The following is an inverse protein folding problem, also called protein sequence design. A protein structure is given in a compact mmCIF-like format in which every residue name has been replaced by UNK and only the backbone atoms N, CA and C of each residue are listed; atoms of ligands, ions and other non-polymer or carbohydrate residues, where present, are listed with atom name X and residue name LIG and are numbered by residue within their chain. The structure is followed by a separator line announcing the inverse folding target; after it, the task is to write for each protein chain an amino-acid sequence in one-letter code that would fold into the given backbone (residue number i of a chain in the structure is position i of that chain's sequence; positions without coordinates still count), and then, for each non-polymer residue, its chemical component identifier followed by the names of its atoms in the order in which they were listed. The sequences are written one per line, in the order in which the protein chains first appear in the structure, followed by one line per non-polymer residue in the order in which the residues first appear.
data_IF_787114526521
#
_entry.id   IF_787114526521
#
_cell.length_a   1.000
_cell.length_b   1.000
_cell.length_c   1.000
_cell.angle_alpha   90.00
_cell.angle_beta   90.00
_cell.angle_gamma   90.00
#
_symmetry.space_group_name_H-M   'P 1'
#
loop_
_entity.id
_entity.type
_entity.pdbx_description
1 polymer ?
#
# COMPACT_ATOMS: atom_id res chain seq x y z
N UNK A 1 30.23 -7.99 49.30
CA UNK A 1 29.18 -7.97 48.53
C UNK A 1 29.38 -9.86 47.92
N UNK A 2 29.14 -10.47 48.17
CA UNK A 2 29.12 -12.05 47.85
C UNK A 2 29.35 -11.86 46.23
N UNK A 3 30.22 -12.75 45.48
CA UNK A 3 30.77 -13.13 44.19
C UNK A 3 29.42 -13.70 43.62
N UNK A 4 28.88 -14.18 43.76
CA UNK A 4 27.97 -14.80 42.77
C UNK A 4 26.86 -13.70 42.71
N UNK A 5 26.73 -12.76 43.74
CA UNK A 5 25.13 -11.84 43.76
C UNK A 5 25.87 -10.93 42.08
N UNK A 6 27.34 -10.37 42.34
CA UNK A 6 27.81 -9.97 41.25
C UNK A 6 27.69 -10.38 40.03
N UNK A 7 27.84 -11.66 39.85
CA UNK A 7 27.64 -12.25 38.42
C UNK A 7 26.03 -12.63 38.09
N UNK A 8 25.56 -12.69 39.37
CA UNK A 8 24.00 -12.71 38.63
C UNK A 8 23.61 -11.19 38.24
N UNK A 9 23.77 -10.33 38.54
CA UNK A 9 23.74 -8.69 38.45
C UNK A 9 24.30 -8.61 36.69
N UNK A 10 25.42 -9.17 37.02
CA UNK A 10 26.06 -9.03 35.57
C UNK A 10 25.33 -9.95 34.66
N UNK A 11 25.02 -11.08 35.01
CA UNK A 11 24.42 -11.81 33.56
C UNK A 11 22.84 -11.05 33.07
N UNK A 12 21.85 -10.69 34.77
CA UNK A 12 20.65 -9.94 34.37
C UNK A 12 21.17 -9.05 33.52
N UNK A 13 22.15 -8.04 33.37
CA UNK A 13 22.29 -6.56 33.00
C UNK A 13 22.52 -7.39 31.40
N UNK A 14 23.97 -8.14 31.41
CA UNK A 14 24.37 -8.52 29.41
C UNK A 14 23.31 -8.86 29.13
N UNK A 15 22.09 -9.96 29.36
CA UNK A 15 21.00 -10.34 28.90
C UNK A 15 19.72 -9.08 28.45
N UNK A 16 20.01 -8.16 29.49
CA UNK A 16 18.86 -7.13 29.36
C UNK A 16 19.00 -6.35 28.47
N UNK A 17 20.80 -5.94 28.05
CA UNK A 17 21.68 -5.01 26.89
C UNK A 17 21.10 -5.48 26.12
N UNK A 18 21.61 -7.23 25.63
CA UNK A 18 21.07 -7.68 24.30
C UNK A 18 19.57 -7.95 23.73
N UNK A 19 18.90 -7.94 24.46
CA UNK A 19 17.53 -7.78 24.87
C UNK A 19 16.99 -6.00 23.91
N UNK A 20 17.56 -5.08 24.60
CA UNK A 20 17.52 -3.97 24.12
C UNK A 20 17.87 -3.29 23.17
N UNK A 21 19.29 -4.15 22.55
CA UNK A 21 19.42 -3.89 21.16
C UNK A 21 18.92 -4.83 20.18
N UNK A 22 18.56 -5.63 20.48
CA UNK A 22 17.45 -6.37 19.55
C UNK A 22 16.12 -5.87 19.35
N UNK A 23 15.47 -5.33 20.57
CA UNK A 23 14.43 -4.47 20.31
C UNK A 23 14.57 -3.33 19.45
N UNK A 24 15.75 -3.01 19.34
CA UNK A 24 16.01 -1.26 18.84
C UNK A 24 16.06 -1.54 17.16
N UNK A 25 16.95 -2.51 17.14
CA UNK A 25 16.90 -3.21 15.85
C UNK A 25 15.59 -3.59 15.17
N UNK A 26 15.30 -4.34 15.61
CA UNK A 26 13.72 -4.28 15.19
C UNK A 26 12.45 -3.34 14.93
N UNK A 27 12.54 -2.13 16.00
CA UNK A 27 11.46 -1.24 15.73
C UNK A 27 12.41 -0.37 14.51
N UNK A 28 13.96 -0.25 14.15
CA UNK A 28 14.43 -0.06 13.06
C UNK A 28 14.10 -0.81 11.59
N UNK A 29 14.44 -1.57 11.70
CA UNK A 29 14.33 -2.59 10.97
C UNK A 29 12.31 -2.48 10.32
N UNK A 30 11.59 -2.56 11.24
CA UNK A 30 10.54 -2.13 10.75
C UNK A 30 9.92 -0.97 10.18
N UNK A 31 10.35 0.22 10.93
CA UNK A 31 10.73 1.62 10.14
C UNK A 31 11.18 1.58 8.79
N UNK A 32 12.03 1.22 8.83
CA UNK A 32 12.33 1.03 7.13
C UNK A 32 11.89 0.21 6.21
N UNK A 33 11.36 -0.96 6.86
CA UNK A 33 10.23 -1.70 5.96
C UNK A 33 8.93 -0.45 5.51
N UNK A 34 8.15 0.10 6.59
CA UNK A 34 7.08 0.63 5.88
C UNK A 34 7.65 1.80 4.78
N UNK A 35 8.17 2.52 5.40
CA UNK A 35 9.13 3.67 4.60
C UNK A 35 9.56 3.43 3.13
N UNK A 36 9.88 1.91 2.78
CA UNK A 36 10.45 1.53 1.78
C UNK A 36 9.29 1.28 1.22
N UNK A 37 8.08 0.74 1.71
CA UNK A 37 6.69 0.19 0.78
C UNK A 37 6.39 1.88 0.39
N UNK A 38 6.23 2.52 1.35
CA UNK A 38 5.58 3.88 1.03
C UNK A 38 6.54 4.82 -0.06
N UNK A 39 7.65 4.41 -0.14
CA UNK A 39 8.83 5.00 -1.26
C UNK A 39 8.29 4.76 -2.54
N UNK A 40 8.15 2.85 -2.55
CA UNK A 40 8.14 2.19 -4.00
C UNK A 40 6.65 2.65 -4.24
N UNK A 41 5.69 2.73 -3.26
CA UNK A 41 4.39 3.04 -3.74
C UNK A 41 4.49 4.34 -4.65
N UNK A 42 4.57 4.93 -3.90
CA UNK A 42 4.72 6.83 -4.24
C UNK A 42 5.88 6.36 -5.80
N UNK A 43 6.76 6.37 -5.76
CA UNK A 43 7.75 6.50 -6.84
C UNK A 43 7.39 5.46 -8.47
N UNK A 44 6.51 4.13 -8.31
CA UNK A 44 5.38 4.23 -8.98
C UNK A 44 3.98 4.83 -9.51
N UNK A 45 3.39 5.94 -8.48
CA UNK A 45 2.61 6.24 -8.53
C UNK A 45 2.44 7.53 -9.42
N UNK A 46 3.44 8.09 -9.01
CA UNK A 46 4.59 9.56 -10.26
C UNK A 46 4.54 9.22 -11.14
N UNK A 47 5.22 7.85 -11.81
CA UNK A 47 5.28 7.77 -12.83
C UNK A 47 4.13 7.11 -13.65
N UNK A 48 3.04 6.14 -13.39
CA UNK A 48 1.88 6.49 -14.01
C UNK A 48 1.64 7.78 -14.09
N UNK A 49 1.18 8.81 -13.33
CA UNK A 49 0.85 10.02 -13.43
C UNK A 49 1.29 10.89 -14.15
N UNK A 50 2.54 10.66 -14.66
CA UNK A 50 3.63 11.28 -15.71
C UNK A 50 3.30 11.07 -17.19
N UNK A 51 3.22 9.55 -17.07
CA UNK A 51 2.43 8.86 -18.06
C UNK A 51 1.29 9.18 -18.57
N UNK A 52 0.09 9.28 -18.11
CA UNK A 52 -1.10 9.78 -18.10
C UNK A 52 -0.70 11.21 -18.71
N UNK A 53 -0.37 12.01 -18.14
CA UNK A 53 -0.81 13.43 -18.25
C UNK A 53 0.48 13.39 -19.36
N UNK A 54 1.55 12.69 -20.26
CA UNK A 54 1.70 12.96 -21.85
C UNK A 54 0.51 12.45 -22.64
N UNK A 55 -0.12 11.65 -22.00
CA UNK A 55 -1.98 10.68 -22.83
C UNK A 55 -2.41 11.96 -23.08
N UNK A 56 -2.87 12.78 -21.82
CA UNK A 56 -3.93 13.76 -21.54
C UNK A 56 -3.14 14.87 -22.34
N UNK A 57 -2.09 15.58 -22.59
CA UNK A 57 -1.53 16.45 -23.42
C UNK A 57 -2.01 16.11 -24.70
N UNK A 58 -1.34 14.78 -25.31
CA UNK A 58 -1.66 14.68 -26.79
C UNK A 58 -2.47 14.15 -27.36
N UNK A 59 -4.08 13.98 -26.40
CA UNK A 59 -5.38 13.94 -26.46
C UNK A 59 -5.69 15.31 -26.63
N UNK A 60 -5.36 15.80 -25.63
CA UNK A 60 -6.59 17.14 -25.45
C UNK A 60 -5.60 18.56 -27.05
N UNK A 61 -4.80 18.24 -27.63
CA UNK A 61 -4.15 18.89 -28.30
C UNK A 61 -4.53 18.78 -29.87
N UNK A 62 -5.35 17.86 -30.41
CA UNK A 62 -5.52 17.33 -31.29
C UNK A 62 -4.37 17.19 -32.25
N UNK A 63 -3.39 16.72 -32.14
CA UNK A 63 -2.20 16.74 -32.78
C UNK A 63 -1.92 16.00 -33.74
N UNK A 64 -2.61 15.72 -34.70
CA UNK A 64 -2.45 14.89 -36.00
C UNK A 64 -1.06 14.45 -36.41
N UNK A 65 0.00 15.02 -36.03
CA UNK A 65 1.05 14.01 -35.92
C UNK A 65 1.19 13.24 -35.24
N UNK A 66 1.13 11.98 -36.24
CA UNK A 66 0.65 10.71 -35.73
C UNK A 66 1.03 10.29 -34.44
N UNK A 67 0.41 9.93 -33.43
CA UNK A 67 0.43 9.75 -32.36
C UNK A 67 0.68 8.19 -32.49
N UNK A 68 1.94 8.03 -31.67
CA UNK A 68 2.92 6.61 -31.92
C UNK A 68 2.04 6.28 -30.66
N UNK A 69 1.19 5.58 -30.79
CA UNK A 69 -0.21 4.68 -29.68
C UNK A 69 0.74 3.29 -29.39
N UNK A 70 1.48 2.87 -30.28
CA UNK A 70 2.31 1.23 -30.27
C UNK A 70 3.56 2.03 -29.27
N UNK A 71 4.19 3.10 -29.41
CA UNK A 71 5.08 3.48 -27.96
C UNK A 71 4.71 3.89 -26.65
N UNK A 72 2.80 4.25 -26.79
CA UNK A 72 2.33 4.48 -25.78
C UNK A 72 2.53 3.28 -24.90
N UNK A 73 1.50 2.17 -26.00
CA UNK A 73 1.55 0.76 -25.29
C UNK A 73 2.37 0.17 -24.76
N UNK A 74 3.37 0.31 -25.23
CA UNK A 74 4.89 -0.14 -25.01
C UNK A 74 5.46 -0.12 -23.88
N UNK A 75 4.69 1.32 -23.44
CA UNK A 75 5.18 2.27 -21.84
C UNK A 75 4.54 1.33 -20.85
N UNK A 76 3.15 1.53 -21.59
CA UNK A 76 2.09 0.84 -20.07
C UNK A 76 2.32 -0.33 -19.98
N UNK A 77 2.79 -1.26 -20.73
CA UNK A 77 3.06 -2.59 -20.61
C UNK A 77 4.62 -2.52 -20.04
N UNK A 78 5.80 -1.91 -20.14
CA UNK A 78 6.65 -2.21 -19.89
C UNK A 78 6.36 -1.50 -18.17
N UNK A 79 5.59 -0.47 -17.80
CA UNK A 79 5.07 -0.17 -16.90
C UNK A 79 4.20 -0.68 -15.30
N UNK A 80 3.30 -1.47 -16.48
CA UNK A 80 2.77 -2.86 -15.63
C UNK A 80 3.62 -3.76 -15.54
N UNK A 81 4.30 -4.54 -16.07
CA UNK A 81 5.71 -5.61 -15.81
C UNK A 81 6.60 -5.21 -14.64
N UNK A 82 6.61 -3.73 -14.51
CA UNK A 82 7.24 -3.30 -13.53
C UNK A 82 6.73 -3.32 -12.14
N UNK A 83 5.24 -2.63 -12.20
CA UNK A 83 4.80 -2.95 -11.14
C UNK A 83 4.51 -4.08 -10.60
N UNK A 84 4.19 -5.38 -11.19
CA UNK A 84 4.15 -7.23 -11.20
C UNK A 84 5.71 -6.70 -10.60
N UNK A 85 6.48 -6.79 -10.96
CA UNK A 85 7.78 -7.06 -10.26
C UNK A 85 8.27 -6.21 -8.79
N UNK A 86 7.30 -5.49 -8.74
CA UNK A 86 7.58 -5.06 -7.39
C UNK A 86 6.43 -5.21 -6.41
N UNK A 87 5.27 -5.58 -7.13
CA UNK A 87 4.24 -6.46 -6.20
C UNK A 87 5.46 -7.64 -5.88
N UNK A 88 5.70 -8.43 -6.39
CA UNK A 88 6.16 -9.70 -6.30
C UNK A 88 7.08 -9.44 -4.77
N UNK A 89 8.14 -8.44 -4.86
CA UNK A 89 9.14 -8.27 -3.80
C UNK A 89 8.21 -7.27 -2.45
N UNK A 90 7.63 -6.61 -2.86
CA UNK A 90 7.13 -5.59 -1.87
C UNK A 90 5.70 -5.96 -1.04
N UNK A 91 4.96 -7.03 -1.54
CA UNK A 91 3.90 -7.83 -1.08
C UNK A 91 4.44 -8.53 -0.12
N UNK A 92 5.06 -9.58 0.53
CA UNK A 92 5.45 -10.17 1.69
C UNK A 92 5.76 -8.94 2.50
N UNK A 93 6.85 -7.70 2.18
CA UNK A 93 6.77 -6.83 3.24
C UNK A 93 5.41 -6.17 3.81
N UNK A 94 4.34 -5.89 3.03
CA UNK A 94 3.10 -5.43 3.44
C UNK A 94 2.76 -6.21 4.30
N UNK A 95 2.82 -7.32 3.99
CA UNK A 95 1.97 -8.41 5.00
C UNK A 95 2.38 -8.56 6.19
N UNK A 96 3.78 -8.30 6.38
CA UNK A 96 4.76 -8.43 7.65
C UNK A 96 4.65 -6.90 8.28
N UNK A 97 4.51 -5.92 7.44
CA UNK A 97 4.12 -4.71 8.31
C UNK A 97 3.03 -4.41 8.60
N UNK A 98 1.68 -4.82 8.05
CA UNK A 98 0.38 -4.82 8.24
C UNK A 98 0.40 -5.67 10.15
N UNK A 99 0.92 -6.90 9.74
CA UNK A 99 0.76 -7.52 11.18
C UNK A 99 1.82 -6.74 12.32
N UNK A 100 2.95 -5.62 12.22
CA UNK A 100 3.45 -5.42 13.08
C UNK A 100 2.83 -3.96 13.57
N UNK A 101 2.15 -3.88 12.39
CA UNK A 101 1.12 -1.93 12.84
C UNK A 101 0.27 -2.06 13.57
N UNK A 102 -0.79 -3.66 13.52
CA UNK A 102 -1.77 -4.15 14.50
C UNK A 102 -1.30 -4.68 15.49
N UNK A 103 -0.34 -5.28 15.68
CA UNK A 103 0.29 -5.97 17.09
C UNK A 103 0.59 -4.65 18.12
N UNK A 104 1.36 -3.52 17.43
CA UNK A 104 1.90 -2.72 18.43
C UNK A 104 1.09 -1.49 18.53
N UNK A 105 -0.14 -1.21 17.66
CA UNK A 105 -1.55 -0.86 18.30
C UNK A 105 -2.16 -1.53 19.18
N UNK A 106 -2.37 -2.87 19.33
CA UNK A 106 -2.83 -3.39 20.26
C UNK A 106 -2.01 -3.04 21.74
N UNK A 107 -0.57 -3.43 21.74
CA UNK A 107 0.76 -3.34 22.21
C UNK A 107 0.10 -1.51 23.34
N UNK A 108 0.53 -1.26 22.43
CA UNK A 108 0.54 0.53 22.48
C UNK A 108 -1.03 1.08 23.64
N UNK A 109 -2.00 0.88 22.70
CA UNK A 109 -3.32 0.97 23.29
C UNK A 109 -3.79 0.29 24.61
N UNK A 110 -3.41 -1.32 25.18
CA UNK A 110 -3.72 -1.65 26.22
C UNK A 110 -2.75 -1.16 26.93
N UNK A 111 -1.18 -0.78 27.09
CA UNK A 111 -0.42 -0.16 27.85
C UNK A 111 -0.84 1.22 28.39
N UNK A 112 -1.31 1.54 27.32
CA UNK A 112 -1.87 3.14 27.22
C UNK A 112 -3.07 3.44 28.75
N UNK A 113 -3.85 1.94 28.59
CA UNK A 113 -5.12 2.21 29.67
C UNK A 113 -4.36 1.98 31.03
N UNK A 114 -3.67 1.03 31.11
CA UNK A 114 -2.93 0.08 31.76
C UNK A 114 -1.83 1.37 33.06
N UNK A 115 -1.39 2.60 31.78
CA UNK A 115 -0.30 3.41 32.27
C UNK A 115 -1.60 4.38 33.29
N UNK A 116 -2.73 4.82 32.60
CA UNK A 116 -3.38 5.84 33.36
C UNK A 116 -3.65 5.71 35.17
N UNK A 117 -3.16 4.83 35.75
CA UNK A 117 -2.65 5.13 37.03
C UNK A 117 -1.90 5.36 37.72
N UNK A 118 -0.69 4.87 36.47
CA UNK A 118 1.15 5.41 37.22
C UNK A 118 1.15 6.35 37.12
N UNK A 119 0.52 7.37 36.12
CA UNK A 119 0.92 8.54 36.06
C UNK A 119 0.91 9.32 34.79
N UNK A 120 0.52 10.39 34.38
CA UNK A 120 0.01 11.09 33.03
C UNK A 120 0.65 11.66 32.10
N UNK A 121 2.21 11.80 32.47
CA UNK A 121 3.01 11.90 31.42
C UNK A 121 3.45 10.35 30.76
N UNK A 122 3.38 9.37 31.55
CA UNK A 122 3.87 8.26 30.59
C UNK A 122 2.06 7.56 29.86
N UNK A 123 1.15 7.52 30.81
CA UNK A 123 -0.13 7.73 29.91
C UNK A 123 0.28 8.37 28.42
N UNK A 124 0.38 10.12 28.56
CA UNK A 124 0.43 10.64 27.51
C UNK A 124 1.37 9.88 26.25
N UNK A 125 2.74 9.66 26.55
CA UNK A 125 3.66 8.68 25.91
C UNK A 125 2.99 8.25 25.07
N UNK A 126 2.34 6.70 25.70
CA UNK A 126 1.74 5.88 25.18
C UNK A 126 0.36 6.09 24.24
N UNK A 127 -0.36 6.85 24.34
CA UNK A 127 -1.25 7.37 23.85
C UNK A 127 -0.94 8.20 22.09
N UNK A 128 0.02 9.06 22.59
CA UNK A 128 1.08 9.43 21.81
C UNK A 128 1.31 8.78 20.31
N UNK A 129 2.42 7.72 21.17
CA UNK A 129 2.75 7.05 19.93
C UNK A 129 1.59 5.72 19.43
N UNK A 130 0.65 5.64 20.06
CA UNK A 130 -0.68 4.83 19.79
C UNK A 130 -1.20 5.85 18.70
N UNK A 131 -1.40 6.51 18.48
CA UNK A 131 -2.01 7.59 17.45
C UNK A 131 -1.17 8.03 16.35
N UNK A 132 0.24 8.11 16.73
CA UNK A 132 0.93 8.39 15.50
C UNK A 132 1.32 6.92 14.91
N UNK A 133 1.14 5.78 15.32
CA UNK A 133 1.57 4.34 14.69
C UNK A 133 0.11 4.31 13.99
N UNK A 134 -1.38 4.52 14.15
CA UNK A 134 -2.17 4.77 13.51
C UNK A 134 -2.19 5.59 11.97
N UNK A 135 -1.69 6.98 12.34
CA UNK A 135 -1.30 7.64 11.59
C UNK A 135 -0.36 7.39 10.26
N UNK A 136 0.49 6.53 11.04
CA UNK A 136 1.62 5.80 9.79
C UNK A 136 1.23 4.79 8.86
N UNK A 137 0.05 3.72 9.59
CA UNK A 137 -0.30 2.97 9.20
C UNK A 137 -1.51 3.04 8.25
N UNK A 138 -2.01 4.23 7.82
CA UNK A 138 -2.92 4.56 7.17
C UNK A 138 -1.96 5.29 6.31
N UNK A 139 -0.67 6.00 6.42
CA UNK A 139 -0.42 6.76 5.37
C UNK A 139 0.43 5.45 4.31
N UNK A 140 0.83 4.39 5.37
CA UNK A 140 1.50 3.03 4.16
C UNK A 140 0.27 2.77 3.14
N UNK A 141 -1.19 2.69 3.77
CA UNK A 141 -2.08 1.89 3.39
C UNK A 141 -2.64 3.29 2.12
N UNK A 142 -3.11 4.06 2.11
CA UNK A 142 -3.27 5.10 1.15
C UNK A 142 -1.94 5.37 0.16
N UNK A 143 -0.63 5.06 0.38
CA UNK A 143 0.44 5.03 -0.72
C UNK A 143 0.05 4.21 -1.25
N UNK A 144 0.02 3.12 -1.04
CA UNK A 144 -0.43 1.68 -1.95
C UNK A 144 -1.43 1.72 -2.46
N UNK A 145 -2.39 2.51 -2.20
CA UNK A 145 -3.78 2.37 -2.88
C UNK A 145 -3.95 3.59 -3.69
N UNK A 146 -2.92 4.38 -3.77
CA UNK A 146 -2.31 5.63 -4.88
C UNK A 146 -2.40 4.89 -6.21
N UNK A 147 -1.33 3.32 -6.42
CA UNK A 147 -0.91 3.39 -7.64
C UNK A 147 -2.23 2.50 -8.21
N UNK A 148 -3.13 2.20 -7.13
CA UNK A 148 -4.48 1.71 -7.84
C UNK A 148 -5.09 2.35 -8.90
N UNK A 149 -5.31 3.43 -7.92
CA UNK A 149 -6.23 4.70 -8.73
C UNK A 149 -5.14 5.60 -9.80
N UNK A 150 -3.99 5.56 -9.66
CA UNK A 150 -2.91 6.44 -11.06
C UNK A 150 -3.17 5.04 -11.84
N UNK A 151 -3.11 4.14 -12.09
CA UNK A 151 -3.37 2.72 -12.97
C UNK A 151 -4.98 2.70 -13.19
N UNK A 152 -5.54 3.03 -13.17
CA UNK A 152 -7.26 2.89 -13.60
C UNK A 152 -7.68 4.41 -13.62
N UNK A 153 -6.55 5.26 -13.63
CA UNK A 153 -7.17 6.38 -14.33
C UNK A 153 -6.75 6.85 -15.99
N UNK A 154 -5.51 6.21 -16.03
CA UNK A 154 -5.22 5.69 -17.46
C UNK A 154 -6.17 5.26 -18.49
N UNK A 155 -7.37 4.65 -17.81
CA UNK A 155 -8.26 3.83 -18.57
C UNK A 155 -9.68 4.66 -18.59
N UNK A 156 -9.40 5.48 -17.70
CA UNK A 156 -10.91 6.89 -17.79
C UNK A 156 -10.81 7.91 -19.10
N UNK A 157 -8.93 8.21 -18.95
CA UNK A 157 -8.86 8.99 -20.13
C UNK A 157 -9.08 8.32 -21.46
N UNK A 158 -8.54 7.76 -21.19
CA UNK A 158 -8.34 6.64 -22.67
C UNK A 158 -9.78 6.50 -23.25
N UNK A 159 -10.82 5.80 -22.28
CA UNK A 159 -12.16 5.72 -22.43
C UNK A 159 -13.06 7.16 -22.93
N UNK A 160 -12.76 8.25 -22.43
CA UNK A 160 -13.13 9.70 -23.21
C UNK A 160 -12.63 10.34 -24.34
N UNK A 161 -12.21 8.99 -25.06
CA UNK A 161 -11.41 9.70 -26.39
C UNK A 161 -12.33 9.79 -27.08
N UNK A 162 -12.05 10.70 -28.30
CA UNK A 162 -13.13 10.92 -29.54
C UNK A 162 -12.98 9.71 -30.67
N UNK A 163 -14.25 9.35 -30.86
CA UNK A 163 -14.19 8.04 -32.17
C UNK A 163 -13.43 8.38 -32.79
N UNK A 164 -12.86 9.67 -33.42
CA UNK A 164 -12.27 9.83 -34.72
C UNK A 164 -10.65 9.59 -34.55
N UNK A 165 -10.73 9.21 -33.21
CA UNK A 165 -8.88 9.06 -32.93
C UNK A 165 -9.06 7.59 -32.57
N UNK A 166 -10.39 6.78 -32.07
CA UNK A 166 -10.61 5.33 -31.69
C UNK A 166 -9.90 4.47 -32.81
N UNK A 167 -8.52 4.55 -33.27
CA UNK A 167 -7.31 3.05 -33.45
C UNK A 167 -7.81 1.70 -33.03
N UNK A 168 -7.80 0.68 -33.93
CA UNK A 168 -7.59 -0.42 -32.74
C UNK A 168 -6.44 -0.33 -31.74
N UNK A 169 -5.42 0.19 -31.85
CA UNK A 169 -4.49 -0.07 -30.76
C UNK A 169 -5.02 0.74 -29.76
N UNK A 170 -5.87 1.54 -29.71
CA UNK A 170 -6.65 2.30 -28.61
C UNK A 170 -7.29 1.32 -27.57
N UNK A 171 -8.00 0.81 -28.21
CA UNK A 171 -8.89 -0.63 -27.88
C UNK A 171 -8.07 -1.42 -27.18
N UNK A 172 -7.31 -1.90 -27.74
CA UNK A 172 -6.34 -3.28 -26.96
C UNK A 172 -5.49 -2.42 -25.80
N UNK A 173 -5.74 -1.19 -25.70
CA UNK A 173 -4.79 -0.92 -24.54
C UNK A 173 -6.05 -0.61 -23.37
N UNK A 174 -6.87 0.06 -24.10
CA UNK A 174 -7.82 -0.38 -22.77
C UNK A 174 -8.33 -1.70 -22.40
N UNK A 175 -8.53 -2.37 -23.45
CA UNK A 175 -8.81 -3.80 -22.94
C UNK A 175 -7.77 -4.54 -22.19
N UNK A 176 -6.63 -4.01 -22.29
CA UNK A 176 -5.77 -4.52 -21.40
C UNK A 176 -5.25 -4.02 -20.28
N UNK A 177 -6.01 -2.90 -19.69
CA UNK A 177 -5.73 -1.97 -18.90
C UNK A 177 -7.25 -2.23 -18.09
N UNK A 178 -8.57 -2.77 -18.66
CA UNK A 178 -9.49 -3.15 -17.79
C UNK A 178 -9.28 -4.64 -17.53
N UNK A 179 -8.42 -5.53 -17.79
CA UNK A 179 -7.81 -7.06 -17.34
C UNK A 179 -6.45 -7.22 -16.52
N UNK A 180 -5.52 -6.22 -16.86
CA UNK A 180 -4.17 -5.83 -15.57
C UNK A 180 -4.63 -4.86 -14.96
N UNK A 181 -5.36 -5.64 -14.49
CA UNK A 181 -5.53 -4.56 -12.95
C UNK A 181 -4.49 -4.71 -11.42
N UNK A 182 -3.89 -3.28 -12.01
CA UNK A 182 -2.35 -3.09 -11.02
C UNK A 182 -2.91 -2.43 -9.83
N UNK A 183 -2.42 -3.55 -8.73
CA UNK A 183 -3.13 -3.26 -7.42
C UNK A 183 -1.64 -3.58 -6.60
N UNK A 184 -1.16 -3.11 -5.45
CA UNK A 184 -0.47 -4.02 -4.72
C UNK A 184 -1.21 -4.90 -3.61
N UNK A 185 -1.02 -6.17 -3.64
CA UNK A 185 -0.95 -7.17 -3.01
C UNK A 185 -0.73 -7.29 -1.79
N UNK A 186 -1.54 -7.69 -0.44
CA UNK A 186 -0.79 -8.50 0.39
C UNK A 186 -0.39 -9.77 0.42
N UNK A 187 0.35 -10.21 -0.27
CA UNK A 187 0.68 -11.51 -0.46
C UNK A 187 -0.92 -12.55 -0.95
N UNK A 188 -1.85 -11.47 -1.36
CA UNK A 188 -3.06 -11.99 -2.11
C UNK A 188 -4.09 -11.74 -0.95
N UNK A 189 -4.04 -11.95 -0.03
CA UNK A 189 -5.03 -12.07 1.52
C UNK A 189 -5.76 -10.60 1.15
N UNK A 190 -5.55 -9.57 1.36
CA UNK A 190 -6.30 -8.56 0.12
C UNK A 190 -5.47 -7.72 -0.50
N UNK A 191 -6.27 -7.25 -1.70
CA UNK A 191 -6.00 -6.16 -2.28
C UNK A 191 -5.89 -4.83 -1.93
N UNK A 192 -5.25 -3.58 -1.95
CA UNK A 192 -5.23 -2.13 -1.35
C UNK A 192 -5.48 -1.79 -2.58
N UNK A 193 -7.04 -1.44 -2.73
CA UNK A 193 -7.65 -0.82 -3.98
C UNK A 193 -8.61 0.09 -2.99
N UNK A 194 -8.25 1.63 -3.34
CA UNK A 194 -9.17 2.69 -2.93
C UNK A 194 -10.75 2.25 -3.81
N UNK A 195 -10.96 1.37 -4.74
CA UNK A 195 -11.99 1.50 -5.38
C UNK A 195 -13.09 0.28 -4.24
N UNK A 196 -13.30 1.34 -3.46
CA UNK A 196 -15.06 0.73 -2.84
C UNK A 196 -15.70 0.86 -3.98
N UNK A 197 -15.56 0.25 -5.20
CA UNK A 197 -17.09 0.12 -6.45
C UNK A 197 -18.39 -0.07 -5.89
N UNK A 198 -19.18 0.38 -5.13
CA UNK A 198 -20.53 0.20 -4.19
C UNK A 198 -21.37 -0.48 -5.22
N UNK A 199 -21.20 -0.16 -6.33
CA UNK A 199 -21.93 -1.56 -7.37
C UNK A 199 -21.44 -2.74 -7.59
N UNK A 200 -20.09 -2.97 -7.38
CA UNK A 200 -19.38 -4.74 -7.55
C UNK A 200 -19.92 -5.29 -5.89
N UNK A 201 -19.77 -4.54 -5.03
CA UNK A 201 -20.42 -4.95 -3.84
C UNK A 201 -21.56 -5.12 -3.69
N UNK A 202 -22.66 -4.35 -3.70
CA UNK A 202 -23.96 -4.47 -4.49
C UNK A 202 -24.37 -5.61 -5.51
N UNK A 203 -23.41 -5.89 -6.48
CA UNK A 203 -24.02 -7.34 -7.53
C UNK A 203 -23.71 -8.69 -6.73
N UNK A 204 -23.03 -8.76 -6.38
CA UNK A 204 -22.17 -9.49 -5.26
C UNK A 204 -23.21 -10.15 -4.05
N UNK A 205 -23.40 -9.07 -3.50
CA UNK A 205 -24.56 -9.59 -2.08
C UNK A 205 -25.84 -9.82 -3.18
N UNK A 206 -26.12 -8.96 -4.31
CA UNK A 206 -27.73 -9.51 -4.41
C UNK A 206 -27.44 -10.91 -5.08
N UNK A 207 -26.31 -10.91 -5.94
CA UNK A 207 -26.37 -12.70 -6.31
C UNK A 207 -26.14 -13.62 -5.45
N UNK A 208 -25.67 -13.25 -4.40
CA UNK A 208 -25.77 -14.01 -3.04
C UNK A 208 -27.29 -14.27 -2.37
N UNK A 209 -27.78 -13.05 -1.94
CA UNK A 209 -29.15 -13.02 -1.76
C UNK A 209 -30.05 -14.18 -2.43
N UNK A 210 -30.02 -13.49 -3.87
CA UNK A 210 -31.03 -14.42 -4.68
C UNK A 210 -30.35 -15.64 -5.18
N UNK A 211 -29.41 -16.06 -4.42
CA UNK A 211 -29.14 -17.35 -4.29
C UNK A 211 -29.36 -18.21 -3.07
N UNK A 212 -29.70 -17.35 -1.77
CA UNK A 212 -30.08 -17.87 -0.64
C UNK A 212 -32.09 -17.74 -0.88
N UNK A 213 -32.45 -17.28 -1.65
CA UNK A 213 -33.90 -16.76 -1.58
C UNK A 213 -34.53 -17.85 -2.90
N UNK A 214 -33.83 -18.73 -3.44
CA UNK A 214 -34.28 -19.36 -4.10
C UNK A 214 -34.46 -20.70 -3.89
N UNK A 215 -34.94 -20.75 -2.61
CA UNK A 215 -35.61 -22.39 -1.82
C UNK A 215 -36.76 -21.95 -1.75
#
# INVERSE_FOLDING_TARGET
MEPWLIKLTNYKLFVGTIGCIIRTMGTFTWNFCDLFIILVSIGLAERYKNLNEVVRFKVSNNSTERINWRKIKNKYVIMNELVKEADNIVSPLILISCCMNVYQICVYSSEGIRSVTTGTKITMYYFYTFFFLIVRTTAVVLSAAKIDDESSYALSILTRCHPSVFIIEVFWIQQQLSIDKVSFTALKFFSITHRWDSYYIWNRLHAVSSALLGF
#
